data_IF_139801746420
#
_entry.id   IF_139801746420
#
_cell.length_a   1.000
_cell.length_b   1.000
_cell.length_c   1.000
_cell.angle_alpha   90.00
_cell.angle_beta   90.00
_cell.angle_gamma   90.00
#
_symmetry.space_group_name_H-M   'P 1'
#
loop_
_entity.id
_entity.type
_entity.pdbx_description
1 polymer ?
#
# COMPACT_ATOMS: atom_id res chain seq x y z
N UNK A 1 -3.15 -6.70 -15.71
CA UNK A 1 -2.11 -5.98 -15.81
C UNK A 1 -2.27 -5.19 -16.14
N UNK A 2 -3.05 -4.28 -16.58
CA UNK A 2 -4.13 -2.63 -16.41
C UNK A 2 -4.95 -2.08 -15.50
N UNK A 3 -5.25 -3.04 -14.40
CA UNK A 3 -6.80 -2.18 -13.52
C UNK A 3 -5.84 -1.31 -12.66
N UNK A 4 -4.50 -1.24 -12.28
CA UNK A 4 -4.32 -0.10 -11.52
C UNK A 4 -4.08 1.24 -12.00
N UNK A 5 -4.36 1.40 -13.60
CA UNK A 5 -4.52 2.93 -13.86
C UNK A 5 -5.03 4.02 -13.04
N UNK A 6 -6.66 3.40 -12.45
CA UNK A 6 -7.58 4.14 -11.63
C UNK A 6 -6.50 4.90 -10.30
N UNK A 7 -5.16 4.14 -10.09
CA UNK A 7 -4.09 4.55 -8.52
C UNK A 7 -3.33 5.78 -9.02
N UNK A 8 -3.02 5.83 -10.72
CA UNK A 8 -2.48 6.98 -11.07
C UNK A 8 -3.40 7.91 -11.12
N UNK A 9 -4.30 7.77 -11.45
CA UNK A 9 -5.56 9.21 -10.82
C UNK A 9 -6.37 9.83 -9.89
N UNK A 10 -6.10 8.49 -8.99
CA UNK A 10 -6.58 8.66 -7.23
C UNK A 10 -5.36 9.22 -6.30
N UNK A 11 -4.15 8.76 -7.01
CA UNK A 11 -2.79 9.92 -6.72
C UNK A 11 -2.49 11.17 -7.19
N UNK A 12 -2.81 11.35 -8.60
CA UNK A 12 -3.16 12.98 -8.78
C UNK A 12 -4.03 13.46 -8.14
N UNK A 13 -5.50 12.96 -8.19
CA UNK A 13 -6.72 13.77 -7.36
C UNK A 13 -5.84 13.90 -6.01
N UNK A 14 -5.51 13.04 -5.15
CA UNK A 14 -5.27 13.36 -3.71
C UNK A 14 -4.44 14.59 -3.62
N UNK A 15 -2.87 14.60 -4.73
CA UNK A 15 -2.30 15.59 -4.90
C UNK A 15 -2.71 16.98 -5.38
N UNK A 16 -3.85 16.82 -6.05
CA UNK A 16 -4.20 18.14 -6.06
C UNK A 16 -5.12 18.55 -5.36
N UNK A 17 -5.88 17.65 -4.38
CA UNK A 17 -7.02 18.18 -2.93
C UNK A 17 -6.03 18.54 -1.97
N UNK A 18 -5.16 18.05 -1.74
CA UNK A 18 -4.51 18.34 -0.39
C UNK A 18 -2.91 18.14 -0.88
N UNK A 19 -2.71 19.38 -1.55
CA UNK A 19 -0.79 19.70 -2.06
C UNK A 19 -0.14 19.40 -0.59
N UNK A 20 -0.51 20.80 0.38
CA UNK A 20 -0.06 20.58 1.57
C UNK A 20 0.49 19.44 2.22
N UNK A 21 -0.32 18.23 2.42
CA UNK A 21 -0.11 17.23 3.24
C UNK A 21 0.67 16.59 1.92
N UNK A 22 0.66 16.47 1.25
CA UNK A 22 2.06 15.39 0.43
C UNK A 22 2.91 15.81 0.28
N UNK A 23 3.10 17.24 0.48
CA UNK A 23 4.39 18.21 0.81
C UNK A 23 4.61 17.67 2.00
N UNK A 24 4.32 17.37 3.09
CA UNK A 24 4.85 16.96 4.13
C UNK A 24 5.25 15.39 4.32
N UNK A 25 5.19 14.82 3.65
CA UNK A 25 5.13 13.41 3.45
C UNK A 25 6.93 13.39 3.22
N UNK A 26 7.35 13.11 4.10
CA UNK A 26 9.46 13.06 4.48
C UNK A 26 9.47 11.52 4.24
N UNK A 27 10.74 11.22 4.04
CA UNK A 27 11.05 9.89 3.74
C UNK A 27 11.02 8.82 5.18
N UNK A 28 10.47 9.06 6.18
CA UNK A 28 10.21 8.30 7.07
C UNK A 28 8.68 7.98 7.12
N UNK A 29 7.95 8.78 6.40
CA UNK A 29 6.45 7.88 5.95
C UNK A 29 6.71 7.29 4.85
N UNK A 30 7.30 7.09 3.92
CA UNK A 30 7.54 6.67 2.89
C UNK A 30 8.51 4.75 3.44
N UNK A 31 9.38 4.88 4.09
CA UNK A 31 9.48 3.83 5.15
C UNK A 31 8.88 3.00 5.34
N UNK A 32 7.80 4.00 6.43
CA UNK A 32 6.89 3.20 7.37
C UNK A 32 5.79 2.29 5.75
N UNK A 33 5.51 2.98 4.93
CA UNK A 33 4.71 2.65 4.02
C UNK A 33 5.61 1.59 3.22
N UNK A 34 6.89 1.34 3.00
CA UNK A 34 7.59 0.39 2.14
C UNK A 34 7.45 -1.12 3.21
N UNK A 35 7.55 -0.77 4.88
CA UNK A 35 7.62 -1.88 5.71
C UNK A 35 6.79 -2.37 5.66
N UNK A 36 4.99 -1.71 5.89
CA UNK A 36 4.14 -1.97 6.14
C UNK A 36 3.60 -2.82 4.56
N UNK A 37 3.87 -2.32 3.41
CA UNK A 37 3.31 -3.23 2.25
C UNK A 37 4.64 -4.65 2.31
N UNK A 38 5.72 -4.33 2.89
CA UNK A 38 6.31 -5.74 3.04
C UNK A 38 5.72 -6.64 4.07
N UNK A 39 5.20 -6.23 5.23
CA UNK A 39 4.76 -7.09 5.78
C UNK A 39 3.16 -7.68 5.57
N UNK A 40 2.41 -6.69 4.72
CA UNK A 40 1.41 -7.05 4.58
C UNK A 40 1.62 -8.19 3.56
N UNK A 41 2.29 -7.76 2.64
CA UNK A 41 3.14 -9.13 1.35
C UNK A 41 3.13 -10.41 1.90
N UNK A 42 4.00 -10.36 2.90
CA UNK A 42 4.08 -11.78 3.44
C UNK A 42 3.36 -12.71 4.66
N UNK A 43 2.84 -11.72 4.99
CA UNK A 43 0.75 -12.05 5.62
C UNK A 43 0.49 -12.63 4.72
N UNK A 44 0.21 -12.07 3.41
CA UNK A 44 -0.53 -12.69 2.57
C UNK A 44 -0.04 -14.13 2.17
N UNK A 45 1.44 -13.87 1.87
CA UNK A 45 2.19 -14.72 1.19
C UNK A 45 1.35 -16.02 1.99
N UNK A 46 1.48 -16.17 3.36
CA UNK A 46 1.71 -17.57 4.81
C UNK A 46 0.47 -17.71 4.82
N UNK A 47 -0.41 -16.64 4.63
CA UNK A 47 -1.65 -17.10 4.67
C UNK A 47 -2.58 -17.86 3.38
N UNK A 48 -2.29 -17.50 2.14
CA UNK A 48 -2.86 -18.07 1.20
C UNK A 48 -1.85 -19.53 0.47
N UNK A 49 -0.49 -19.43 1.47
CA UNK A 49 -0.02 -20.42 1.36
C UNK A 49 -0.75 -21.64 2.56
N UNK A 50 -1.27 -21.01 3.32
CA UNK A 50 -2.03 -22.40 4.53
C UNK A 50 -3.01 -22.60 4.33
N UNK A 51 -3.59 -21.04 3.34
CA UNK A 51 -5.45 -21.88 3.15
C UNK A 51 -5.57 -22.52 1.75
N UNK A 52 -5.30 -22.15 0.61
CA UNK A 52 -5.07 -22.05 -0.48
C UNK A 52 -3.96 -22.90 -1.05
N UNK A 53 -2.97 -23.72 -0.89
CA UNK A 53 -1.59 -24.50 -1.19
C UNK A 53 -0.95 -23.09 -2.13
N UNK A 54 -1.52 -21.61 -2.00
CA UNK A 54 -0.92 -21.15 -3.20
C UNK A 54 -1.51 -19.68 -3.70
N UNK A 55 -1.29 -19.46 -4.58
CA UNK A 55 -1.52 -17.88 -5.28
C UNK A 55 -2.43 -18.44 -6.10
N UNK A 56 -3.75 -18.10 -6.01
CA UNK A 56 -4.82 -18.01 -7.13
C UNK A 56 -4.92 -16.47 -7.78
N UNK A 57 -5.84 -16.76 -9.01
CA UNK A 57 -5.41 -15.31 -9.63
C UNK A 57 -6.56 -14.31 -8.23
N UNK A 58 -7.08 -14.68 -8.17
CA UNK A 58 -8.08 -13.66 -6.74
C UNK A 58 -7.07 -13.91 -5.76
N UNK A 59 -6.26 -14.79 -5.35
CA UNK A 59 -5.64 -14.58 -4.15
C UNK A 59 -4.68 -13.17 -4.22
N UNK A 60 -3.82 -13.33 -5.52
CA UNK A 60 -3.21 -12.28 -5.98
C UNK A 60 -3.79 -11.09 -6.23
N UNK A 61 -5.03 -10.45 -6.72
CA UNK A 61 -5.51 -9.20 -6.77
C UNK A 61 -5.80 -9.14 -4.99
N UNK A 62 -5.99 -10.24 -3.99
CA UNK A 62 -6.73 -9.61 -2.83
C UNK A 62 -5.38 -9.05 -2.78
N UNK A 63 -4.15 -9.84 -2.79
CA UNK A 63 -2.54 -9.34 -1.72
C UNK A 63 -2.35 -7.67 -2.47
N UNK A 64 -2.44 -7.65 -3.74
CA UNK A 64 -2.30 -6.26 -4.41
C UNK A 64 -3.09 -4.93 -3.69
N UNK A 65 -4.07 -5.58 -3.47
CA UNK A 65 -5.31 -4.15 -2.60
C UNK A 65 -4.49 -4.08 -1.05
N UNK A 66 -4.66 -5.32 -0.37
CA UNK A 66 -4.35 -5.70 1.00
C UNK A 66 -2.68 -4.74 1.15
N UNK A 67 -1.87 -4.73 -0.13
CA UNK A 67 -0.26 -4.22 0.03
C UNK A 67 -1.01 -2.43 -0.23
N UNK A 68 -1.73 -2.20 -1.41
CA UNK A 68 -1.94 -0.91 -1.60
C UNK A 68 -2.30 -0.10 -0.32
N UNK A 69 -3.36 -0.88 0.28
CA UNK A 69 -4.13 0.08 1.43
C UNK A 69 -2.89 0.02 2.84
N UNK A 70 -1.92 -0.91 2.87
CA UNK A 70 -0.82 -0.82 3.56
C UNK A 70 0.38 0.52 3.06
N UNK A 71 0.38 0.36 1.75
CA UNK A 71 1.26 1.95 1.52
C UNK A 71 0.19 2.68 2.10
N UNK A 72 -0.98 3.41 1.88
CA UNK A 72 -1.35 3.96 2.08
C UNK A 72 -1.43 4.62 3.91
N UNK A 73 -1.69 3.57 3.95
CA UNK A 73 -1.53 3.62 5.73
C UNK A 73 -0.65 4.34 6.50
N UNK A 74 0.96 3.94 5.54
CA UNK A 74 1.83 4.21 5.98
C UNK A 74 2.14 5.41 5.81
N UNK A 75 1.78 6.22 4.42
CA UNK A 75 1.91 7.60 3.90
C UNK A 75 0.76 8.49 4.90
N UNK A 76 -0.04 7.57 5.37
CA UNK A 76 -0.57 8.16 6.38
C UNK A 76 -0.51 8.84 7.67
N UNK A 77 0.40 7.70 7.70
CA UNK A 77 1.20 7.58 9.31
C UNK A 77 1.69 9.28 10.08
N UNK A 78 1.49 9.37 10.68
CA UNK A 78 2.13 10.90 11.34
C UNK A 78 2.86 9.94 12.27
N UNK A 79 4.21 9.93 12.44
CA UNK A 79 5.01 9.61 13.15
C UNK A 79 6.01 10.68 13.45
N UNK A 80 5.83 10.85 14.40
CA UNK A 80 6.51 12.59 15.06
C UNK A 80 7.93 11.34 15.40
N UNK A 81 9.11 11.84 14.52
CA UNK A 81 10.12 11.25 14.93
C UNK A 81 10.58 12.26 15.84
N UNK A 82 10.84 12.34 17.11
CA UNK A 82 11.65 13.12 18.32
C UNK A 82 12.39 14.23 17.55
#
# INVERSE_FOLDING_TARGET
MFSSGWLLVAGALVVYLFPSTVQQIGLSQWIVALILALLATDYMRRLLRRRLDGYTGDGLGATQQVSEIAIYAGLAASVPFV
#
